data_IF_321787347254
#
_entry.id   IF_321787347254
#
_cell.length_a   1.000
_cell.length_b   1.000
_cell.length_c   1.000
_cell.angle_alpha   90.00
_cell.angle_beta   90.00
_cell.angle_gamma   90.00
#
_symmetry.space_group_name_H-M   'P 1'
#
loop_
_entity.id
_entity.type
_entity.pdbx_description
1 polymer ?
#
# COMPACT_ATOMS: atom_id res chain seq x y z
N UNK A 1 -7.05 7.63 18.93
CA UNK A 1 -6.21 5.94 19.34
C UNK A 1 -5.15 6.70 20.05
N UNK A 2 -4.72 6.53 21.32
CA UNK A 2 -3.08 6.62 21.42
C UNK A 2 -2.32 6.21 20.80
N UNK A 3 -1.10 5.80 19.66
CA UNK A 3 -0.21 4.97 19.50
C UNK A 3 0.52 4.83 20.13
N UNK A 4 1.19 3.51 21.23
CA UNK A 4 2.63 3.29 22.07
C UNK A 4 3.25 2.61 20.97
N UNK A 5 4.47 2.68 21.55
CA UNK A 5 5.97 2.34 21.26
C UNK A 5 5.81 0.84 20.51
N UNK A 6 4.92 0.05 21.59
CA UNK A 6 4.92 -1.26 21.44
C UNK A 6 4.06 -1.67 20.23
N UNK A 7 2.93 -0.94 19.66
CA UNK A 7 2.03 -0.54 18.95
C UNK A 7 2.50 -0.73 17.34
N UNK A 8 3.70 0.41 17.66
CA UNK A 8 4.77 0.60 16.21
C UNK A 8 5.41 -0.37 15.90
N UNK A 9 6.00 -1.38 16.77
CA UNK A 9 7.03 -2.01 16.27
C UNK A 9 6.01 -3.89 15.93
N UNK A 10 4.56 -3.66 17.10
CA UNK A 10 3.85 -4.64 16.06
C UNK A 10 3.18 -4.61 14.91
N UNK A 11 3.19 -2.96 14.45
CA UNK A 11 3.06 -2.13 12.98
C UNK A 11 3.87 -2.57 11.66
N UNK A 12 4.90 -2.01 12.30
CA UNK A 12 6.39 -2.61 11.48
C UNK A 12 6.66 -3.97 11.14
N UNK A 13 6.25 -4.85 12.03
CA UNK A 13 6.53 -6.53 12.11
C UNK A 13 5.35 -6.92 11.05
N UNK A 14 4.25 -6.54 11.02
CA UNK A 14 3.22 -6.79 10.38
C UNK A 14 3.08 -6.32 9.17
N UNK A 15 3.56 -5.22 8.81
CA UNK A 15 3.51 -4.41 7.32
C UNK A 15 4.81 -5.37 6.38
N UNK A 16 5.83 -5.21 7.40
CA UNK A 16 7.59 -6.05 6.64
C UNK A 16 6.93 -7.52 6.13
N UNK A 17 5.88 -8.69 7.43
CA UNK A 17 5.74 -9.86 7.19
C UNK A 17 4.81 -9.67 5.89
N UNK A 18 3.57 -8.43 5.32
CA UNK A 18 2.78 -8.61 4.31
C UNK A 18 3.36 -8.41 3.38
N UNK A 19 4.48 -7.35 2.83
CA UNK A 19 5.72 -7.28 1.94
C UNK A 19 6.07 -8.73 1.66
N UNK A 20 6.24 -9.50 2.89
CA UNK A 20 7.22 -10.44 2.38
C UNK A 20 6.44 -11.54 1.80
N UNK A 21 5.33 -12.36 2.36
CA UNK A 21 4.32 -12.81 2.01
C UNK A 21 3.81 -12.63 0.48
N UNK A 22 3.66 -11.34 0.12
CA UNK A 22 3.42 -11.39 -1.19
C UNK A 22 4.70 -11.53 -2.44
N UNK A 23 5.47 -10.80 -1.86
CA UNK A 23 6.96 -11.34 -2.79
C UNK A 23 7.09 -12.77 -2.74
N UNK A 24 6.82 -13.99 -1.55
CA UNK A 24 6.67 -15.32 -1.55
C UNK A 24 5.75 -15.87 -2.56
N UNK A 25 4.87 -15.13 -2.58
CA UNK A 25 3.33 -15.74 -3.17
C UNK A 25 4.19 -15.21 -4.79
N UNK A 26 4.36 -14.03 -4.74
CA UNK A 26 4.44 -14.23 -6.99
C UNK A 26 5.81 -15.07 -7.12
N UNK A 27 6.68 -15.50 -6.34
CA UNK A 27 8.00 -16.44 -6.43
C UNK A 27 7.61 -17.46 -6.85
N UNK A 28 6.76 -18.22 -5.92
CA UNK A 28 6.18 -19.23 -6.04
C UNK A 28 5.00 -19.70 -7.27
N UNK A 29 4.83 -18.20 -8.13
CA UNK A 29 4.05 -18.34 -9.38
C UNK A 29 2.55 -18.33 -9.37
N UNK A 30 2.20 -17.79 -7.80
CA UNK A 30 0.46 -17.96 -7.93
C UNK A 30 -0.04 -17.08 -8.63
N UNK A 31 -1.40 -17.48 -9.38
CA UNK A 31 -1.68 -17.26 -10.39
C UNK A 31 -2.82 -15.32 -9.76
N UNK A 32 -2.27 -15.14 -10.97
CA UNK A 32 -3.07 -13.54 -11.10
C UNK A 32 -2.30 -12.37 -11.11
N UNK A 33 -2.96 -11.35 -12.31
CA UNK A 33 -2.16 -9.79 -12.26
C UNK A 33 -1.38 -9.69 -11.42
N UNK A 34 -2.28 -9.40 -10.44
CA UNK A 34 -1.59 -8.84 -8.90
C UNK A 34 -0.38 -9.39 -8.75
N UNK A 35 -0.15 -10.47 -8.52
CA UNK A 35 1.51 -10.83 -7.88
C UNK A 35 2.60 -10.97 -9.21
N UNK A 36 1.84 -10.95 -10.29
CA UNK A 36 3.23 -10.90 -11.74
C UNK A 36 3.36 -9.75 -11.83
N UNK A 37 2.70 -8.38 -11.60
CA UNK A 37 2.89 -7.03 -11.52
C UNK A 37 3.51 -6.48 -10.91
N UNK A 38 3.13 -7.05 -9.39
CA UNK A 38 3.66 -6.30 -8.15
C UNK A 38 5.17 -5.95 -7.81
N UNK A 39 5.71 -4.87 -7.40
CA UNK A 39 4.53 -3.92 -7.19
C UNK A 39 4.18 -2.73 -7.98
N UNK A 40 4.34 -2.58 -9.77
CA UNK A 40 3.97 -1.66 -10.66
C UNK A 40 2.81 -1.69 -10.54
N UNK A 41 1.80 -0.59 -10.42
CA UNK A 41 0.73 -0.93 -10.96
C UNK A 41 -0.27 -1.37 -10.01
N UNK A 42 0.30 -1.57 -8.66
CA UNK A 42 -0.34 -2.39 -7.92
C UNK A 42 -0.57 -1.41 -6.64
N UNK A 43 -0.49 -0.55 -6.07
CA UNK A 43 -0.16 0.72 -5.45
C UNK A 43 -2.02 0.21 -4.38
N UNK A 44 -3.21 0.87 -5.40
CA UNK A 44 -4.22 0.85 -5.35
C UNK A 44 -4.56 -0.49 -4.09
N UNK A 45 -4.55 -1.70 -5.08
CA UNK A 45 -5.00 -2.81 -5.02
C UNK A 45 -4.46 -3.47 -3.51
N UNK A 46 -2.79 -3.21 -2.96
CA UNK A 46 -2.13 -3.57 -2.19
C UNK A 46 -2.18 -2.76 -1.18
N UNK A 47 -2.93 -1.52 -1.17
CA UNK A 47 -3.01 -0.78 -0.18
C UNK A 47 -4.75 -0.56 0.28
N UNK A 48 -5.59 -1.51 -0.65
CA UNK A 48 -6.74 -2.45 -0.02
C UNK A 48 -6.34 -3.19 1.17
N UNK A 49 -6.19 -4.43 0.46
CA UNK A 49 -5.40 -5.35 1.16
C UNK A 49 -4.67 -5.66 2.76
N UNK A 50 -3.72 -4.80 2.14
CA UNK A 50 -3.06 -4.16 3.42
C UNK A 50 -4.04 -3.95 4.87
N UNK A 51 -4.44 -2.85 3.90
CA UNK A 51 -5.41 -2.27 5.01
C UNK A 51 -6.43 -3.35 5.72
N UNK A 52 -6.92 -4.38 4.36
CA UNK A 52 -7.64 -5.25 5.51
C UNK A 52 -7.05 -6.34 6.56
N UNK A 53 -5.79 -6.36 6.25
CA UNK A 53 -4.62 -7.20 7.69
C UNK A 53 -4.68 -6.23 8.46
N UNK A 54 -4.62 -4.86 8.70
CA UNK A 54 -4.28 -4.28 9.59
C UNK A 54 -5.68 -4.37 10.78
N UNK A 55 -6.47 -4.01 9.81
CA UNK A 55 -7.49 -4.21 10.44
C UNK A 55 -8.26 -5.40 11.50
N UNK A 56 -7.68 -6.61 10.53
CA UNK A 56 -8.27 -7.92 11.15
C UNK A 56 -7.21 -8.07 12.38
N UNK A 57 -6.02 -7.29 12.07
CA UNK A 57 -5.02 -6.98 13.50
C UNK A 57 -5.31 -5.95 14.63
N UNK A 58 -6.28 -5.72 14.37
CA UNK A 58 -6.93 -4.40 15.34
C UNK A 58 -6.07 -3.42 15.68
N UNK A 59 -5.27 -3.24 14.09
CA UNK A 59 -4.98 -1.86 13.80
C UNK A 59 -5.53 -0.64 13.51
N UNK A 60 -6.00 0.67 13.61
CA UNK A 60 -6.70 1.92 12.96
C UNK A 60 -6.95 2.98 13.91
N UNK A 61 -7.73 3.60 13.36
CA UNK A 61 -7.72 3.75 12.20
C UNK A 61 -7.14 3.92 10.89
N UNK A 62 -7.69 3.35 9.94
CA UNK A 62 -6.75 3.97 8.42
C UNK A 62 -6.99 4.53 7.28
N UNK A 63 -6.12 5.38 7.43
CA UNK A 63 -6.64 6.88 5.47
C UNK A 63 -6.28 5.98 4.56
N UNK A 64 -6.72 5.85 3.79
CA UNK A 64 -6.17 5.41 2.39
C UNK A 64 -6.50 6.88 1.94
N UNK A 65 -4.87 6.85 1.38
CA UNK A 65 -4.20 8.39 -0.02
C UNK A 65 -4.23 8.26 -1.16
N UNK A 66 -4.81 8.43 -1.57
CA UNK A 66 -4.55 8.44 -3.38
C UNK A 66 -3.72 9.82 -3.87
N UNK A 67 -2.55 10.26 -4.56
CA UNK A 67 -2.52 11.40 -4.95
C UNK A 67 -1.43 11.02 -6.43
N UNK A 68 -1.43 12.58 -7.05
CA UNK A 68 -1.18 12.49 -8.59
C UNK A 68 0.41 13.43 -8.30
N UNK A 69 1.45 12.96 -9.14
CA UNK A 69 2.25 13.74 -9.37
C UNK A 69 1.98 13.94 -10.91
N UNK A 70 2.17 15.53 -10.74
CA UNK A 70 2.19 16.18 -12.43
C UNK A 70 3.55 16.69 -12.55
N UNK A 71 4.12 15.99 -13.74
CA UNK A 71 5.44 16.42 -14.29
C UNK A 71 4.95 17.38 -15.24
N UNK A 72 6.36 17.58 -15.99
CA UNK A 72 6.57 18.65 -16.97
C UNK A 72 5.70 18.88 -18.52
N UNK A 73 5.17 17.38 -18.73
CA UNK A 73 4.60 16.48 -19.67
C UNK A 73 3.52 16.40 -19.36
N UNK A 74 2.67 15.91 -20.28
CA UNK A 74 1.15 14.97 -19.86
C UNK A 74 1.53 13.49 -20.02
N UNK A 75 2.78 13.29 -19.91
CA UNK A 75 2.39 12.03 -20.07
C UNK A 75 3.42 11.22 -19.08
N UNK A 76 4.12 12.49 -17.70
CA UNK A 76 4.62 12.61 -16.58
C UNK A 76 3.69 12.96 -15.50
N UNK A 77 2.69 11.91 -15.75
CA UNK A 77 1.68 12.14 -14.50
C UNK A 77 1.60 10.46 -14.43
N UNK A 78 1.85 10.29 -12.79
CA UNK A 78 1.66 9.23 -12.12
C UNK A 78 0.95 8.94 -10.84
N UNK A 79 0.23 8.38 -10.91
CA UNK A 79 -0.78 8.54 -9.24
C UNK A 79 0.31 7.12 -8.01
N UNK A 80 0.04 7.61 -6.81
CA UNK A 80 0.30 6.66 -6.04
C UNK A 80 -0.37 6.59 -4.89
N UNK A 81 -0.70 5.51 -4.18
CA UNK A 81 -1.74 5.31 -3.18
C UNK A 81 -0.79 4.52 -1.94
N UNK A 82 -1.24 5.25 -0.93
CA UNK A 82 -0.60 4.63 0.15
C UNK A 82 -1.54 4.61 1.65
N UNK A 83 -0.86 4.30 2.64
CA UNK A 83 -2.03 3.96 3.72
C UNK A 83 -1.16 5.59 4.92
N UNK A 84 -2.44 5.81 5.93
CA UNK A 84 -1.61 6.67 7.11
C UNK A 84 -2.00 5.85 8.22
N UNK A 85 -1.69 5.31 9.12
CA UNK A 85 -1.93 5.05 10.96
C UNK A 85 -1.50 6.02 11.70
N UNK A 86 -2.33 6.74 12.27
CA UNK A 86 -1.81 7.69 13.56
C UNK A 86 -0.83 8.36 13.11
N UNK A 87 -0.93 9.02 11.80
CA UNK A 87 0.05 9.97 11.29
C UNK A 87 1.47 9.44 10.62
N UNK A 88 1.67 8.12 10.48
CA UNK A 88 2.47 7.46 9.92
C UNK A 88 2.03 6.74 8.61
N UNK A 89 3.20 7.29 7.56
CA UNK A 89 2.59 6.72 6.30
C UNK A 89 3.16 5.70 6.11
N UNK A 90 1.85 4.70 5.60
CA UNK A 90 2.41 2.98 5.54
C UNK A 90 2.27 2.83 3.98
N UNK A 91 3.60 2.10 3.32
CA UNK A 91 3.68 2.16 1.97
C UNK A 91 4.61 0.92 1.55
N UNK A 92 3.92 -0.41 1.49
CA UNK A 92 4.49 -1.29 0.32
C UNK A 92 4.84 -1.56 -1.33
N UNK A 93 4.94 -0.15 -1.45
CA UNK A 93 4.63 -0.42 -3.40
C UNK A 93 5.56 0.86 -4.02
N UNK A 94 5.87 1.94 -3.02
CA UNK A 94 7.00 2.89 -3.61
C UNK A 94 8.42 2.66 -4.32
N UNK A 95 8.88 1.35 -3.82
CA UNK A 95 9.86 1.20 -5.07
C UNK A 95 9.21 0.50 -6.44
N UNK A 96 8.07 0.87 -6.91
CA UNK A 96 7.30 0.62 -8.18
C UNK A 96 7.99 1.89 -9.06
N UNK A 97 8.85 2.91 -8.48
CA UNK A 97 8.94 3.90 -9.16
C UNK A 97 10.80 3.80 -9.11
N UNK A 98 11.59 3.06 -8.72
CA UNK A 98 12.75 2.70 -8.85
C UNK A 98 13.37 3.20 -9.88
N UNK A 99 12.75 2.87 -11.69
CA UNK A 99 13.18 2.91 -12.29
C UNK A 99 12.84 4.38 -13.37
N UNK A 100 11.95 5.47 -12.53
CA UNK A 100 11.36 6.58 -12.93
C UNK A 100 12.67 7.85 -12.91
N UNK A 101 12.83 8.70 -13.84
CA UNK A 101 13.43 9.83 -13.82
C UNK A 101 13.36 10.64 -12.12
N UNK A 102 14.18 11.46 -11.92
CA UNK A 102 14.11 12.16 -10.84
C UNK A 102 13.12 13.26 -11.27
N UNK A 103 11.86 13.82 -9.98
CA UNK A 103 11.97 13.41 -8.86
C UNK A 103 11.34 11.74 -8.56
N UNK A 104 10.96 11.60 -9.30
CA UNK A 104 10.23 10.40 -8.77
C UNK A 104 11.16 9.25 -8.38
N UNK A 105 12.32 9.19 -8.52
CA UNK A 105 13.07 8.03 -8.50
C UNK A 105 13.17 7.37 -6.99
N UNK A 106 12.85 6.33 -6.56
CA UNK A 106 12.52 6.21 -5.40
C UNK A 106 12.72 4.33 -5.14
N UNK A 107 12.94 3.89 -4.16
CA UNK A 107 13.18 2.32 -4.11
C UNK A 107 13.44 2.14 -3.02
N UNK A 108 12.38 2.41 -2.00
CA UNK A 108 11.98 1.83 -0.35
C UNK A 108 10.64 1.13 -0.75
N UNK A 109 11.07 -0.88 -0.49
CA UNK A 109 10.54 -1.50 -0.75
C UNK A 109 9.26 -1.41 0.45
N UNK A 110 9.61 -0.96 1.50
CA UNK A 110 8.97 -0.95 3.12
C UNK A 110 8.96 0.56 3.52
N UNK A 111 7.93 1.62 3.82
CA UNK A 111 8.04 2.05 4.07
C UNK A 111 7.28 2.84 5.81
N UNK A 112 7.58 2.83 6.79
CA UNK A 112 6.76 3.42 8.08
C UNK A 112 7.29 4.45 8.63
N UNK A 113 7.02 5.61 8.21
CA UNK A 113 7.46 6.68 9.00
C UNK A 113 6.79 8.61 8.71
N UNK A 114 7.41 9.60 9.13
CA UNK A 114 6.99 10.81 8.67
C UNK A 114 6.18 10.63 7.09
N UNK A 115 5.48 11.81 6.64
CA UNK A 115 5.72 11.90 5.42
C UNK A 115 6.65 13.04 5.19
N UNK A 116 7.63 12.42 4.06
CA UNK A 116 8.66 12.53 3.26
C UNK A 116 8.78 13.36 1.99
N UNK A 117 9.48 14.49 1.48
CA UNK A 117 9.47 14.85 0.37
C UNK A 117 9.52 13.89 -1.08
N UNK A 118 9.04 12.93 -1.01
CA UNK A 118 8.67 11.81 -2.11
C UNK A 118 6.87 12.33 -1.79
N UNK A 119 6.57 11.37 -0.90
CA UNK A 119 4.98 11.53 -1.07
C UNK A 119 4.40 13.16 -1.20
N UNK A 120 4.72 14.05 -0.93
CA UNK A 120 4.78 15.46 -0.77
C UNK A 120 4.32 15.85 -2.27
N UNK A 121 5.34 15.11 -3.01
CA UNK A 121 5.28 14.93 -4.71
C UNK A 121 3.48 14.63 -5.30
N UNK A 122 3.13 14.16 -4.80
CA UNK A 122 2.10 13.71 -4.77
C UNK A 122 1.00 14.87 -4.24
N UNK A 123 0.00 15.08 -5.38
CA UNK A 123 -0.57 15.97 -4.66
C UNK A 123 -2.07 15.24 -4.47
N UNK A 124 -2.89 15.65 -3.59
CA UNK A 124 -3.72 15.18 -2.76
C UNK A 124 -4.96 16.17 -2.97
N UNK A 125 -6.27 15.45 -3.94
CA UNK A 125 -7.52 16.11 -4.36
C UNK A 125 -8.05 15.94 -2.67
N UNK A 126 -9.04 16.99 -2.98
CA UNK A 126 -10.49 16.65 -1.72
C UNK A 126 -10.81 15.01 -1.47
N UNK A 127 -11.19 14.32 -2.54
CA UNK A 127 -11.34 12.78 -2.61
C UNK A 127 -10.78 12.14 -2.68
N UNK A 128 -9.31 12.41 -2.60
CA UNK A 128 -7.92 11.72 -2.48
C UNK A 128 -7.69 11.01 -0.96
N UNK A 129 -8.56 11.70 0.35
CA UNK A 129 -8.48 11.10 1.23
C UNK A 129 -9.57 10.29 1.81
N UNK A 130 -9.86 9.23 2.52
CA UNK A 130 -10.80 8.48 2.86
C UNK A 130 -10.50 7.62 3.88
N UNK A 131 -11.31 7.02 4.68
CA UNK A 131 -11.15 6.31 5.86
C UNK A 131 -11.09 4.80 5.41
N UNK A 132 -10.69 3.77 5.89
CA UNK A 132 -10.82 2.29 5.04
C UNK A 132 -11.38 1.75 6.29
N UNK A 133 -12.06 0.87 5.71
CA UNK A 133 -13.06 0.20 6.79
C UNK A 133 -13.01 -1.24 6.23
N UNK A 134 -11.82 -1.57 5.17
CA UNK A 134 -11.68 -2.46 5.08
C UNK A 134 -12.33 -3.22 4.12
N UNK A 135 -12.35 -4.23 2.93
CA UNK A 135 -12.56 -5.07 1.69
C UNK A 135 -14.31 -4.83 2.24
N UNK A 136 -15.43 -4.52 1.07
CA UNK A 136 -16.58 -4.12 0.88
C UNK A 136 -17.09 -4.68 -0.14
N UNK A 137 -18.11 -5.50 0.42
CA UNK A 137 -18.55 -6.49 -0.76
C UNK A 137 -19.70 -5.67 -1.83
N UNK A 138 -19.75 -4.14 -1.80
CA UNK A 138 -20.16 -4.12 -3.18
C UNK A 138 -19.49 -3.07 -4.14
N UNK A 139 -17.61 -3.58 -3.72
CA UNK A 139 -16.85 -2.76 -4.78
C UNK A 139 -16.64 -4.18 -5.98
N UNK A 140 -16.89 -3.48 -6.85
CA UNK A 140 -16.34 -4.31 -8.28
C UNK A 140 -15.54 -5.29 -8.18
N UNK A 141 -14.29 -4.96 -7.65
CA UNK A 141 -13.32 -5.56 -7.45
C UNK A 141 -13.14 -6.93 -6.38
N UNK A 142 -14.15 -6.69 -5.59
CA UNK A 142 -14.02 -7.18 -4.12
C UNK A 142 -13.97 -8.82 -3.96
N UNK A 143 -14.54 -10.23 -5.13
CA UNK A 143 -13.79 -11.37 -5.06
C UNK A 143 -12.82 -11.49 -5.09
N UNK A 144 -12.06 -10.37 -6.32
CA UNK A 144 -10.84 -10.35 -6.22
C UNK A 144 -9.83 -10.19 -5.66
N UNK A 145 -10.13 -9.14 -5.36
CA UNK A 145 -8.99 -8.74 -3.68
C UNK A 145 -9.12 -9.82 -2.24
N UNK A 146 -10.31 -10.09 -2.56
CA UNK A 146 -10.39 -11.19 -1.39
C UNK A 146 -10.18 -12.48 -1.43
N UNK A 147 -9.69 -12.65 -2.78
CA UNK A 147 -8.89 -14.25 -3.28
C UNK A 147 -7.46 -13.73 -3.34
N UNK A 148 -7.21 -12.48 -3.44
CA UNK A 148 -5.66 -12.29 -3.67
C UNK A 148 -5.17 -12.02 -1.95
N UNK A 149 -5.90 -11.97 -0.93
CA UNK A 149 -6.15 -11.38 0.51
C UNK A 149 -5.37 -13.04 0.87
N UNK A 150 -6.13 -13.69 0.46
CA UNK A 150 -6.32 -15.13 1.14
C UNK A 150 -5.37 -16.04 1.09
N UNK A 151 -4.90 -15.95 -0.74
CA UNK A 151 -3.16 -16.43 -0.93
C UNK A 151 -2.50 -15.91 -0.21
N UNK A 152 -2.60 -14.53 -0.01
CA UNK A 152 -1.57 -13.78 0.95
C UNK A 152 -1.47 -14.48 2.41
N UNK A 153 -2.20 -14.87 2.81
CA UNK A 153 -2.69 -15.00 4.27
C UNK A 153 -1.71 -16.87 4.61
N UNK A 154 -1.95 -17.06 3.16
CA UNK A 154 -1.01 -18.59 3.40
C UNK A 154 0.07 -18.70 3.37
N UNK A 155 0.85 -17.73 3.13
CA UNK A 155 2.57 -17.25 3.27
C UNK A 155 2.99 -16.64 4.62
N UNK A 156 1.95 -16.39 5.27
CA UNK A 156 1.56 -15.53 7.00
C UNK A 156 1.75 -16.39 7.85
N UNK A 157 1.51 -17.58 7.68
CA UNK A 157 1.50 -18.97 8.41
C UNK A 157 2.73 -19.49 8.84
#
# INVERSE_FOLDING_TARGET
MRFFRGRKVELETLVFNFRKAIETAKDNDEPGEFFRKFPVGQCGNTSDILAQYLIDNEIGPITYVNGTYYGDDLEDRWAHTWLVVNGLVIDITGDQFKYHKRPLAYDIPVYIGPMTEFYRLFEVSPGGRCEHYGLEKQWIHYHELKDWYEVILKYLR
#
